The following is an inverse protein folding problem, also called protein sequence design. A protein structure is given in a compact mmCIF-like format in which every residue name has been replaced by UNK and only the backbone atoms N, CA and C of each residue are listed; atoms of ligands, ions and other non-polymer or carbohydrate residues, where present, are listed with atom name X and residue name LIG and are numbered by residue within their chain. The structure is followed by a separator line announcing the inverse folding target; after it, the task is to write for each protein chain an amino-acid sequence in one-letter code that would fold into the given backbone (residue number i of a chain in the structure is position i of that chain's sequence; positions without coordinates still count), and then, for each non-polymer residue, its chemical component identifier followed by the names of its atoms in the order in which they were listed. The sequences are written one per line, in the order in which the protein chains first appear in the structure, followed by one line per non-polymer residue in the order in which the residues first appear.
data_IF_121113716665
#
_entry.id   IF_121113716665
#
_cell.length_a   1.000
_cell.length_b   1.000
_cell.length_c   1.000
_cell.angle_alpha   90.00
_cell.angle_beta   90.00
_cell.angle_gamma   90.00
#
_symmetry.space_group_name_H-M   'P 1'
#
loop_
_entity.id
_entity.type
_entity.pdbx_description
1 polymer ?
#
# COMPACT_ATOMS: atom_id res chain seq x y z
N UNK A 1 -3.33 -9.02 6.97
CA UNK A 1 -1.76 -9.24 7.31
C UNK A 1 -1.78 -10.47 6.87
N UNK A 2 -0.27 -10.57 6.49
CA UNK A 2 0.36 -10.98 5.66
C UNK A 2 0.54 -12.41 6.34
N UNK A 3 1.01 -13.78 6.18
CA UNK A 3 1.06 -14.88 6.70
C UNK A 3 2.99 -14.63 6.88
N UNK A 4 3.47 -15.31 8.04
CA UNK A 4 5.46 -15.82 7.90
C UNK A 4 5.80 -15.69 6.35
N UNK A 5 5.06 -17.06 6.08
CA UNK A 5 5.93 -17.34 4.29
C UNK A 5 5.69 -16.53 3.71
N UNK A 6 4.74 -15.61 3.38
CA UNK A 6 4.67 -14.71 2.72
C UNK A 6 5.13 -13.62 2.88
N UNK A 7 5.40 -13.16 3.94
CA UNK A 7 6.69 -12.01 4.29
C UNK A 7 8.09 -12.51 3.89
N UNK A 8 7.91 -13.68 4.04
CA UNK A 8 9.84 -14.32 3.97
C UNK A 8 9.80 -14.82 2.62
N UNK A 9 8.88 -14.69 1.53
CA UNK A 9 8.82 -14.67 0.26
C UNK A 9 9.32 -13.14 -0.29
N UNK A 10 8.33 -12.59 -0.42
CA UNK A 10 8.65 -10.81 -0.87
C UNK A 10 10.06 -10.73 -0.06
N UNK A 11 10.35 -10.72 1.36
CA UNK A 11 11.29 -10.06 1.23
C UNK A 11 12.74 -10.79 0.62
N UNK A 12 12.35 -12.23 0.31
CA UNK A 12 13.44 -12.86 -0.74
C UNK A 12 13.43 -12.12 -1.88
N UNK A 13 12.04 -12.41 -2.20
CA UNK A 13 11.87 -11.15 -3.89
C UNK A 13 12.97 -9.77 -3.29
N UNK A 14 12.76 -9.24 -2.62
CA UNK A 14 13.28 -7.59 -2.66
C UNK A 14 15.11 -7.88 -2.55
N UNK A 15 15.50 -9.12 -1.92
CA UNK A 15 17.14 -9.05 -2.05
C UNK A 15 17.33 -9.52 -3.58
N UNK A 16 16.43 -10.41 -4.34
CA UNK A 16 17.39 -10.64 -5.55
C UNK A 16 16.92 -9.98 -6.55
N UNK A 17 15.97 -9.18 -6.78
CA UNK A 17 15.33 -8.02 -7.72
C UNK A 17 14.27 -7.39 -7.41
N UNK A 18 14.43 -5.63 -6.42
CA UNK A 18 13.39 -5.66 -5.66
C UNK A 18 12.40 -4.44 -6.95
N UNK A 19 13.04 -4.38 -8.31
CA UNK A 19 12.27 -3.88 -9.35
C UNK A 19 10.47 -4.07 -9.58
N UNK A 20 10.24 -5.73 -9.64
CA UNK A 20 9.47 -6.17 -9.45
C UNK A 20 8.33 -6.51 -9.27
N UNK A 21 8.69 -6.68 -7.47
CA UNK A 21 7.73 -6.00 -5.87
C UNK A 21 7.63 -4.71 -5.95
N UNK A 22 8.39 -3.66 -6.27
CA UNK A 22 8.57 -2.24 -6.49
C UNK A 22 7.23 -2.00 -7.44
N UNK A 23 7.26 -2.39 -8.40
CA UNK A 23 6.41 -2.02 -9.75
C UNK A 23 5.05 -2.47 -9.12
N UNK A 24 4.70 -3.57 -8.40
CA UNK A 24 3.44 -4.19 -7.83
C UNK A 24 2.80 -2.81 -6.73
N UNK A 25 4.05 -2.76 -5.77
CA UNK A 25 3.58 -1.72 -4.98
C UNK A 25 3.22 -0.37 -5.30
N UNK A 26 3.81 -0.03 -6.45
CA UNK A 26 3.47 1.66 -6.97
C UNK A 26 2.21 1.44 -7.70
N UNK A 27 1.64 0.67 -8.44
CA UNK A 27 0.56 0.30 -8.66
C UNK A 27 -0.93 0.10 -7.46
N UNK A 28 -0.46 -0.58 -6.88
CA UNK A 28 -1.32 -0.51 -5.25
C UNK A 28 -1.46 0.38 -4.57
N UNK A 29 -0.40 1.33 -4.72
CA UNK A 29 -0.95 2.74 -4.41
C UNK A 29 -1.18 3.60 -5.14
N UNK A 30 -1.11 4.07 -6.52
CA UNK A 30 -1.94 4.51 -7.34
C UNK A 30 -3.00 3.82 -7.68
N UNK A 31 -3.92 2.57 -7.83
CA UNK A 31 -5.30 2.65 -7.14
C UNK A 31 -5.78 2.77 -6.12
N UNK A 32 -5.31 2.31 -5.12
CA UNK A 32 -5.46 3.25 -3.73
C UNK A 32 -5.91 4.97 -4.04
N UNK A 33 -5.24 5.62 -4.36
CA UNK A 33 -5.46 7.11 -4.64
C UNK A 33 -6.42 6.93 -5.60
N UNK A 34 -6.88 6.06 -7.08
CA UNK A 34 -7.73 6.12 -7.86
C UNK A 34 -9.38 5.87 -7.11
N UNK A 35 -9.47 5.08 -6.10
CA UNK A 35 -10.51 4.79 -5.40
C UNK A 35 -10.88 5.60 -4.30
N UNK A 36 -9.81 6.56 -3.16
CA UNK A 36 -9.94 7.38 -2.84
C UNK A 36 -10.16 9.28 -3.20
N UNK A 37 -9.84 8.77 -4.53
CA UNK A 37 -10.90 9.80 -5.20
C UNK A 37 -12.31 9.82 -5.79
N UNK A 38 -12.05 8.57 -6.06
CA UNK A 38 -13.95 7.96 -6.52
C UNK A 38 -14.71 8.12 -5.12
N UNK A 39 -14.46 7.95 -4.17
CA UNK A 39 -15.22 7.79 -3.22
C UNK A 39 -15.57 9.63 -2.85
N UNK A 40 -14.69 10.10 -2.75
CA UNK A 40 -14.87 11.53 -2.70
C UNK A 40 -15.94 12.26 -3.24
N UNK A 41 -15.67 11.46 -4.68
CA UNK A 41 -16.35 12.45 -6.00
C UNK A 41 -17.87 11.69 -5.32
N UNK A 42 -18.19 10.69 -5.16
CA UNK A 42 -19.59 10.18 -4.87
C UNK A 42 -20.38 10.59 -3.41
N UNK A 43 -19.65 11.21 -2.52
CA UNK A 43 -19.65 12.32 -1.36
C UNK A 43 -20.27 11.25 -0.35
N UNK A 44 -18.90 10.22 0.05
CA UNK A 44 -19.80 9.65 0.93
C UNK A 44 -18.72 10.21 1.90
N UNK A 45 -19.07 9.92 2.90
CA UNK A 45 -18.46 11.02 4.48
C UNK A 45 -17.54 10.25 4.24
N UNK A 46 -16.28 10.58 4.46
CA UNK A 46 -15.05 9.89 4.65
C UNK A 46 -14.22 10.65 5.79
N UNK A 47 -14.57 10.95 6.95
CA UNK A 47 -13.98 11.38 8.02
C UNK A 47 -12.34 11.37 7.94
N UNK A 48 -12.08 10.37 7.63
CA UNK A 48 -10.25 9.47 7.55
C UNK A 48 -9.59 9.92 6.28
N UNK A 49 -10.84 10.14 5.11
CA UNK A 49 -10.02 10.10 4.10
C UNK A 49 -8.65 10.84 3.80
N UNK A 50 -8.65 12.34 4.05
CA UNK A 50 -7.48 13.30 3.66
C UNK A 50 -6.28 12.76 5.08
N UNK A 51 -6.41 12.10 6.12
CA UNK A 51 -5.59 11.68 6.54
C UNK A 51 -5.02 10.59 6.31
N UNK A 52 -5.80 9.77 5.60
CA UNK A 52 -5.30 8.28 5.34
C UNK A 52 -4.47 8.50 3.63
N UNK A 53 -4.76 9.51 3.01
CA UNK A 53 -4.26 10.28 1.55
C UNK A 53 -2.67 10.72 2.20
N UNK A 54 -2.85 11.18 3.73
CA UNK A 54 -1.00 11.47 4.31
C UNK A 54 -0.55 10.47 4.17
N UNK A 55 -1.26 9.38 5.29
CA UNK A 55 -0.67 7.98 5.59
C UNK A 55 0.22 7.54 4.38
N UNK A 56 -0.81 7.05 3.54
CA UNK A 56 -0.58 6.33 1.70
C UNK A 56 0.77 7.10 1.26
N UNK A 57 0.63 8.61 1.53
CA UNK A 57 1.93 8.85 0.77
C UNK A 57 2.75 8.86 1.73
N UNK A 58 3.24 8.83 2.87
CA UNK A 58 4.05 8.48 3.73
C UNK A 58 4.77 7.06 3.56
N UNK A 59 3.84 6.13 3.70
CA UNK A 59 3.95 4.77 3.40
C UNK A 59 4.89 4.65 2.62
N UNK A 60 4.37 5.02 1.20
CA UNK A 60 5.07 5.19 -0.68
C UNK A 60 5.83 5.33 -0.32
N UNK A 61 6.61 6.71 0.19
CA UNK A 61 8.14 7.07 0.55
C UNK A 61 8.70 6.57 1.57
N UNK A 62 8.28 5.82 2.52
CA UNK A 62 9.34 4.50 3.21
C UNK A 62 9.57 3.69 2.94
N UNK A 63 8.46 3.16 1.92
CA UNK A 63 8.70 2.47 1.24
C UNK A 63 10.37 2.16 0.03
N UNK A 64 9.71 3.10 -0.33
CA UNK A 64 10.76 3.56 -1.94
C UNK A 64 12.75 4.03 -0.53
N UNK A 65 12.15 4.28 0.35
CA UNK A 65 13.57 4.56 1.40
C UNK A 65 14.41 3.43 1.64
N UNK A 66 13.46 2.18 2.01
CA UNK A 66 13.71 1.25 2.29
C UNK A 66 14.00 0.03 1.70
N UNK A 67 13.27 -0.06 0.16
CA UNK A 67 13.05 -1.08 -0.32
C UNK A 67 14.51 -2.22 -1.08
N UNK A 68 15.33 -1.07 -0.88
CA UNK A 68 16.81 -1.20 -1.24
C UNK A 68 18.37 -1.86 0.05
N UNK A 69 17.38 -1.35 1.52
CA UNK A 69 18.37 -0.91 2.28
C UNK A 69 17.91 -1.41 3.21
N UNK A 70 16.72 -2.01 3.81
CA UNK A 70 16.27 -2.90 4.68
C UNK A 70 15.03 -3.38 4.21
N UNK A 71 15.02 -4.66 3.65
CA UNK A 71 13.95 -5.35 2.95
C UNK A 71 13.04 -5.90 3.87
N UNK A 72 13.21 -6.50 5.06
CA UNK A 72 12.30 -6.57 6.55
C UNK A 72 11.24 -5.38 6.53
N UNK A 73 11.90 -4.30 7.29
CA UNK A 73 11.41 -3.26 7.37
C UNK A 73 9.93 -2.81 6.13
N UNK A 74 10.97 -2.94 4.26
CA UNK A 74 10.03 -2.67 3.97
C UNK A 74 8.92 -3.33 3.55
N UNK A 75 8.84 -4.39 3.76
CA UNK A 75 7.62 -5.94 3.86
C UNK A 75 6.64 -5.44 4.43
N UNK A 76 6.99 -5.22 6.33
CA UNK A 76 6.33 -4.20 6.93
C UNK A 76 4.89 -2.57 6.16
N UNK A 77 6.07 -2.41 5.76
CA UNK A 77 5.41 -1.08 4.90
C UNK A 77 4.57 -1.51 3.47
N UNK A 78 4.83 -2.54 2.87
CA UNK A 78 3.52 -3.13 2.31
C UNK A 78 2.80 -3.56 2.69
N UNK A 79 2.87 -4.45 4.43
CA UNK A 79 1.73 -4.97 4.69
C UNK A 79 0.61 -3.39 5.10
N UNK A 80 1.46 -2.65 5.36
CA UNK A 80 0.48 -1.18 5.92
C UNK A 80 -0.13 -0.55 4.78
N UNK A 81 0.82 -0.62 3.68
CA UNK A 81 -0.25 -0.14 2.21
C UNK A 81 -0.91 -1.21 1.82
N UNK A 82 -1.39 -2.54 1.82
CA UNK A 82 -2.24 -3.53 1.50
C UNK A 82 -3.56 -3.07 2.56
N UNK A 83 -3.10 -3.16 3.83
CA UNK A 83 -4.17 -2.88 4.46
C UNK A 83 -5.14 -1.55 4.40
N UNK A 84 -4.07 -0.34 4.05
CA UNK A 84 -5.54 0.90 3.40
C UNK A 84 -5.72 0.54 2.31
N UNK A 85 -5.27 -0.02 1.58
CA UNK A 85 -5.87 -0.73 0.10
C UNK A 85 -6.94 -1.79 0.11
N UNK A 86 -7.35 -2.65 0.94
CA UNK A 86 -7.96 -3.03 1.34
C UNK A 86 -9.45 -2.56 1.97
N UNK A 87 -9.13 -1.40 2.78
CA UNK A 87 -10.11 -0.96 3.36
C UNK A 87 -10.85 0.09 2.07
N UNK A 88 -10.20 0.72 1.54
CA UNK A 88 -10.57 1.52 -0.14
C UNK A 88 -11.43 0.46 -0.96
N UNK A 89 -10.64 -0.67 -0.54
CA UNK A 89 -11.39 -1.24 -1.92
C UNK A 89 -12.98 -1.69 -1.96
N UNK A 90 -12.79 -2.41 -0.65
CA UNK A 90 -14.09 -2.78 0.25
C UNK A 90 -15.34 -1.31 0.18
N UNK A 91 -14.67 -0.68 0.75
CA UNK A 91 -15.58 0.90 0.44
C UNK A 91 -15.72 1.04 -0.71
N UNK A 92 -15.32 1.04 -1.83
CA UNK A 92 -15.44 1.04 -3.04
C UNK A 92 -16.60 0.30 -3.81
N UNK A 93 -16.52 -1.69 -3.06
CA UNK A 93 -17.50 -2.22 -3.59
C UNK A 93 -19.14 -2.06 -2.87
N UNK A 94 -18.83 -1.26 -2.15
CA UNK A 94 -19.98 -0.74 -1.00
C UNK A 94 -21.10 -0.37 -2.00
N UNK A 95 -20.65 0.09 -2.62
CA UNK A 95 -21.40 1.36 -3.63
C UNK A 95 -22.03 0.82 -4.88
#
# INVERSE_FOLDING_TARGET
MLSTERKAEMIQSLKEDYVVLTDIVCEVVADTKADMLVLKRGKIDLSSLEQDKVLLHKLDQEYLSLCEKDQVKAVDIIEKIYELSDKYDKLRMSI
#
